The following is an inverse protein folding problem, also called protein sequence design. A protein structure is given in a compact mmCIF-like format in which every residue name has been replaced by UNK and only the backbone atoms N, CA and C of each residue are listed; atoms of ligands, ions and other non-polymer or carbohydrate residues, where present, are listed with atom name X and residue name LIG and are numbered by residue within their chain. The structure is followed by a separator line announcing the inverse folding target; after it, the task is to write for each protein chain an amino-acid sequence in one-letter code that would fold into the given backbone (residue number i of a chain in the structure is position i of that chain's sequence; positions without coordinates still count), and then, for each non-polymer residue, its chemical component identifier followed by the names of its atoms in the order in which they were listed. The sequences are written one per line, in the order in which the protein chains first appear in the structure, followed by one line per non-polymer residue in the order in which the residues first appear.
data_IF_784791724259
#
_entry.id   IF_784791724259
#
_cell.length_a   1.000
_cell.length_b   1.000
_cell.length_c   1.000
_cell.angle_alpha   90.00
_cell.angle_beta   90.00
_cell.angle_gamma   90.00
#
_symmetry.space_group_name_H-M   'P 1'
#
loop_
_entity.id
_entity.type
_entity.pdbx_description
1 polymer ?
#
# COMPACT_ATOMS: atom_id res chain seq x y z
N UNK A 1 20.06 -25.24 0.92
CA UNK A 1 20.68 -24.30 0.36
C UNK A 1 19.95 -22.99 1.51
N UNK A 2 21.05 -22.30 1.65
CA UNK A 2 20.46 -20.98 2.76
C UNK A 2 20.23 -19.83 1.77
N UNK A 3 19.32 -18.94 2.38
CA UNK A 3 18.86 -17.61 1.60
C UNK A 3 18.64 -17.24 3.00
N UNK A 4 18.83 -15.43 3.02
CA UNK A 4 18.82 -14.33 3.60
C UNK A 4 17.71 -13.52 2.70
N UNK A 5 16.78 -13.25 4.04
CA UNK A 5 15.57 -12.45 3.71
C UNK A 5 15.27 -11.22 4.68
N UNK A 6 15.65 -9.84 4.43
CA UNK A 6 15.76 -8.82 5.02
C UNK A 6 14.07 -7.92 4.97
N UNK A 7 13.38 -7.56 5.97
CA UNK A 7 12.12 -6.87 5.49
C UNK A 7 12.43 -5.55 5.73
N UNK A 8 11.96 -5.06 5.39
CA UNK A 8 12.46 -3.19 5.47
C UNK A 8 11.10 -2.53 5.21
N UNK A 9 10.54 -1.87 6.41
CA UNK A 9 9.23 -0.72 6.28
C UNK A 9 9.16 0.47 6.83
N UNK A 10 10.05 1.05 6.35
CA UNK A 10 10.41 2.20 6.47
C UNK A 10 10.52 2.69 7.90
N UNK A 11 10.75 1.55 8.79
CA UNK A 11 11.26 2.35 10.21
C UNK A 11 12.57 2.70 10.58
N UNK A 12 13.13 3.35 11.43
CA UNK A 12 14.14 3.87 11.95
C UNK A 12 15.40 2.74 11.86
N UNK A 13 14.54 1.50 12.08
CA UNK A 13 15.31 0.30 12.95
C UNK A 13 15.72 -0.56 11.43
N UNK A 14 15.38 -0.07 10.15
CA UNK A 14 15.52 -0.63 8.72
C UNK A 14 16.68 -0.74 8.35
N UNK A 15 17.53 0.83 8.93
CA UNK A 15 18.93 0.73 7.85
C UNK A 15 20.05 -0.19 8.66
N UNK A 16 19.52 -0.62 10.50
CA UNK A 16 20.71 -1.80 11.13
C UNK A 16 19.86 -3.03 10.93
N UNK A 17 18.66 -2.99 10.29
CA UNK A 17 18.44 -4.86 10.05
C UNK A 17 19.11 -4.66 8.22
N UNK A 18 19.12 -3.83 7.52
CA UNK A 18 19.88 -3.70 6.30
C UNK A 18 21.91 -4.24 6.67
N UNK A 19 22.01 -3.86 7.19
CA UNK A 19 23.61 -4.18 7.60
C UNK A 19 24.00 -5.00 8.70
N UNK A 20 23.13 -5.49 9.38
CA UNK A 20 23.30 -7.49 9.64
C UNK A 20 22.76 -7.95 8.86
N UNK A 21 22.15 -7.82 7.70
CA UNK A 21 21.21 -8.56 6.94
C UNK A 21 22.66 -8.95 5.71
N UNK A 22 23.19 -7.79 5.33
CA UNK A 22 24.78 -7.66 4.80
C UNK A 22 25.49 -8.88 5.11
N UNK A 23 26.01 -8.40 6.30
CA UNK A 23 26.86 -9.34 7.52
C UNK A 23 26.79 -10.72 7.54
N UNK A 24 25.58 -11.06 7.03
CA UNK A 24 24.71 -12.30 7.66
C UNK A 24 24.85 -13.16 6.02
N UNK A 25 24.76 -12.72 5.24
CA UNK A 25 24.93 -12.97 3.54
C UNK A 25 26.02 -13.12 3.12
N UNK A 26 27.08 -12.41 3.80
CA UNK A 26 28.56 -12.75 3.79
C UNK A 26 28.81 -13.88 4.10
N UNK A 27 28.53 -13.91 5.68
CA UNK A 27 28.91 -14.57 6.42
C UNK A 27 28.94 -16.15 6.13
N UNK A 28 27.26 -16.20 5.28
CA UNK A 28 26.93 -17.20 5.22
C UNK A 28 26.61 -17.99 3.53
N UNK A 29 27.64 -17.05 2.92
CA UNK A 29 27.76 -16.99 1.44
C UNK A 29 26.49 -17.56 0.63
N UNK A 30 25.50 -16.79 0.91
CA UNK A 30 24.38 -16.95 0.74
C UNK A 30 23.17 -15.57 0.22
N UNK A 31 22.80 -16.11 -0.62
CA UNK A 31 21.95 -14.97 -1.69
C UNK A 31 21.04 -14.18 -0.74
N UNK A 32 21.06 -12.53 -0.89
CA UNK A 32 20.58 -11.63 -0.34
C UNK A 32 19.48 -11.39 -0.65
N UNK A 33 17.71 -11.25 -0.47
CA UNK A 33 16.88 -10.50 -0.27
C UNK A 33 16.04 -9.73 -0.10
N UNK A 34 15.74 -8.08 -0.52
CA UNK A 34 15.23 -7.10 0.61
C UNK A 34 13.66 -7.37 0.58
N UNK A 35 12.85 -6.95 1.20
CA UNK A 35 11.18 -7.34 1.02
C UNK A 35 10.95 -5.74 1.56
N UNK A 36 10.55 -4.87 0.70
CA UNK A 36 9.56 -3.48 1.77
C UNK A 36 8.13 -3.70 1.57
N UNK A 37 8.03 -3.75 2.73
CA UNK A 37 6.83 -3.71 3.27
C UNK A 37 6.12 -2.56 3.08
N UNK A 38 5.00 -2.58 2.64
CA UNK A 38 4.05 -1.58 2.49
C UNK A 38 3.08 -1.87 3.37
N UNK A 39 2.67 -0.55 4.78
CA UNK A 39 1.73 -0.56 5.59
C UNK A 39 0.66 -0.37 4.87
N UNK A 40 -0.17 -0.93 5.00
CA UNK A 40 -1.37 -0.56 4.04
C UNK A 40 -2.60 0.65 4.92
N UNK A 41 -2.13 1.32 6.26
CA UNK A 41 -3.24 1.96 6.78
C UNK A 41 -2.32 3.23 6.55
N UNK A 42 -0.82 3.34 5.78
CA UNK A 42 -0.20 4.74 5.21
C UNK A 42 -0.34 4.71 3.54
N UNK A 43 -1.00 3.12 2.95
CA UNK A 43 -1.21 3.55 1.68
C UNK A 43 -2.43 2.93 1.42
N UNK A 44 -3.93 3.56 1.31
CA UNK A 44 -4.95 3.02 1.42
C UNK A 44 -5.16 2.87 -0.02
N UNK A 45 -5.42 1.52 -0.12
CA UNK A 45 -5.41 1.05 -1.83
C UNK A 45 -6.71 1.86 -2.39
N UNK A 46 -6.94 2.38 -3.08
CA UNK A 46 -8.18 3.19 -4.27
C UNK A 46 -9.31 2.49 -4.30
N UNK A 47 -8.88 1.11 -4.35
CA UNK A 47 -10.37 0.24 -4.49
C UNK A 47 -10.98 0.24 -2.98
N UNK A 48 -10.67 0.68 -2.68
CA UNK A 48 -11.65 0.86 -1.01
C UNK A 48 -12.46 1.85 -0.53
N UNK A 49 -11.92 3.23 -1.49
CA UNK A 49 -12.50 4.82 -1.93
C UNK A 49 -13.74 4.41 -2.91
N UNK A 50 -13.62 3.69 -3.94
CA UNK A 50 -14.93 4.31 -4.61
C UNK A 50 -16.28 3.19 -3.95
N UNK A 51 -16.01 2.39 -3.11
CA UNK A 51 -16.84 1.34 -2.26
C UNK A 51 -17.18 2.39 -1.21
N UNK A 52 -16.94 3.35 -0.79
CA UNK A 52 -17.22 4.26 0.50
C UNK A 52 -18.18 5.36 -0.40
N UNK A 53 -17.77 6.15 -1.87
CA UNK A 53 -18.69 6.88 -2.72
C UNK A 53 -19.79 6.05 -3.10
N UNK A 54 -19.83 5.05 -3.51
CA UNK A 54 -20.97 4.23 -3.70
C UNK A 54 -21.95 3.75 -2.69
N UNK A 55 -22.09 4.62 -1.48
CA UNK A 55 -22.14 4.16 -0.09
C UNK A 55 -23.20 5.51 0.10
N UNK A 56 -22.56 6.90 -0.50
CA UNK A 56 -23.17 7.98 -0.32
C UNK A 56 -24.41 8.50 -0.99
N UNK A 57 -24.92 7.53 -1.86
CA UNK A 57 -25.52 7.65 -2.78
C UNK A 57 -27.28 7.28 -1.86
N UNK A 58 -26.93 6.03 -1.52
CA UNK A 58 -27.94 5.87 -0.81
C UNK A 58 -28.68 6.73 0.65
N UNK A 59 -27.61 7.43 0.89
CA UNK A 59 -28.32 8.25 2.27
C UNK A 59 -28.79 9.83 2.24
N UNK A 60 -28.87 10.15 0.45
CA UNK A 60 -29.14 11.06 -0.25
C UNK A 60 -31.03 10.88 -0.08
N UNK A 61 -31.42 12.16 0.20
CA UNK A 61 -33.03 12.28 0.04
C UNK A 61 -33.48 12.12 -1.46
N UNK A 62 -35.23 11.19 -1.19
CA UNK A 62 -35.53 10.69 -2.55
C UNK A 62 -35.55 12.04 -3.51
N UNK A 63 -35.24 13.51 -3.51
CA UNK A 63 -35.59 14.23 -4.20
C UNK A 63 -34.39 14.40 -4.93
N UNK A 64 -33.26 14.12 -4.61
CA UNK A 64 -31.91 14.25 -5.40
C UNK A 64 -31.52 13.33 -6.04
N UNK A 65 -31.94 12.29 -6.15
CA UNK A 65 -31.46 10.69 -6.62
C UNK A 65 -31.45 11.40 -8.20
N UNK A 66 -32.22 11.90 -9.07
CA UNK A 66 -32.00 11.91 -10.49
C UNK A 66 -30.69 12.74 -11.28
N UNK A 67 -30.03 13.39 -10.39
CA UNK A 67 -28.88 14.57 -10.88
C UNK A 67 -27.80 13.69 -10.82
N UNK A 68 -27.53 12.46 -10.57
CA UNK A 68 -26.04 11.83 -10.59
C UNK A 68 -25.80 10.68 -11.78
N UNK A 69 -26.28 11.16 -12.96
CA UNK A 69 -26.01 10.29 -14.14
C UNK A 69 -25.28 11.24 -15.21
N UNK A 70 -24.27 11.82 -14.96
CA UNK A 70 -23.85 12.63 -15.89
C UNK A 70 -22.23 12.44 -15.37
N UNK A 71 -21.40 11.02 -16.42
CA UNK A 71 -20.09 11.68 -15.70
C UNK A 71 -19.34 12.95 -16.38
N UNK A 72 -18.14 13.34 -15.13
CA UNK A 72 -17.56 14.24 -15.41
C UNK A 72 -16.74 14.40 -16.52
N UNK A 73 -16.75 14.06 -17.91
CA UNK A 73 -15.97 14.45 -18.94
C UNK A 73 -16.21 15.82 -19.72
N UNK A 74 -15.55 16.63 -18.88
CA UNK A 74 -15.01 18.09 -19.61
C UNK A 74 -14.99 19.09 -18.21
N UNK A 75 -13.55 19.21 -18.22
CA UNK A 75 -12.91 20.36 -17.75
C UNK A 75 -11.34 19.80 -18.18
N UNK A 76 -10.89 20.46 -18.74
CA UNK A 76 -10.65 21.91 -19.70
C UNK A 76 -9.58 21.02 -20.87
#
# INVERSE_FOLDING_TARGET
MTHVMACIDGSPSAAAVCDYAAWASQRLTAPLTFLHVIDRDLYPQAASAWAAASTCWRSWPPSTRSAAILPASRAS
#
